data_IF_218446652788
#
_entry.id   IF_218446652788
#
_cell.length_a   1.000
_cell.length_b   1.000
_cell.length_c   1.000
_cell.angle_alpha   90.00
_cell.angle_beta   90.00
_cell.angle_gamma   90.00
#
_symmetry.space_group_name_H-M   'P 1'
#
loop_
_entity.id
_entity.type
_entity.pdbx_description
1 polymer ?
#
# COMPACT_ATOMS: atom_id res chain seq x y z
N UNK A 1 7.68 10.07 -11.05
CA UNK A 1 9.01 8.75 -10.77
C UNK A 1 9.39 8.39 -12.19
N UNK A 2 10.72 7.09 -11.63
CA UNK A 2 10.90 6.51 -12.88
C UNK A 2 10.28 4.93 -12.81
N UNK A 3 9.87 4.27 -13.90
CA UNK A 3 9.43 2.42 -13.64
C UNK A 3 10.59 2.11 -13.40
N UNK A 4 10.78 0.75 -13.56
CA UNK A 4 11.37 -0.65 -12.86
C UNK A 4 12.95 -0.05 -14.20
N UNK A 5 13.01 0.44 -14.34
CA UNK A 5 14.17 1.02 -15.12
C UNK A 5 14.50 2.63 -15.09
N UNK A 6 15.54 2.83 -15.08
CA UNK A 6 16.50 4.25 -14.97
C UNK A 6 16.36 4.65 -16.42
N UNK A 7 16.30 5.77 -17.03
CA UNK A 7 16.40 6.38 -18.15
C UNK A 7 17.63 6.50 -18.37
N UNK A 8 18.20 6.13 -19.35
CA UNK A 8 19.34 5.91 -20.46
C UNK A 8 19.21 6.31 -21.14
N UNK A 9 20.24 7.67 -21.80
CA UNK A 9 20.23 8.62 -23.29
C UNK A 9 20.32 6.98 -24.27
N UNK A 10 21.40 5.97 -24.18
CA UNK A 10 21.51 5.42 -24.94
C UNK A 10 21.24 4.03 -25.26
N UNK A 11 20.31 3.55 -24.08
CA UNK A 11 19.74 2.69 -23.49
C UNK A 11 18.27 2.75 -23.16
N UNK A 12 17.46 3.68 -23.53
CA UNK A 12 16.28 4.04 -22.67
C UNK A 12 15.26 2.60 -22.57
N UNK A 13 15.21 2.39 -21.18
CA UNK A 13 14.55 0.92 -20.53
C UNK A 13 13.88 1.86 -19.93
N UNK A 14 13.98 2.62 -19.19
CA UNK A 14 13.31 3.62 -18.01
C UNK A 14 11.96 4.37 -18.86
N UNK A 15 10.85 4.35 -18.91
CA UNK A 15 9.47 5.31 -18.58
C UNK A 15 9.71 6.07 -17.68
N UNK A 16 9.39 7.77 -17.95
CA UNK A 16 9.04 8.80 -16.41
C UNK A 16 7.70 8.75 -16.65
N UNK A 17 7.21 8.22 -15.22
CA UNK A 17 5.39 8.22 -15.09
C UNK A 17 5.54 9.55 -14.03
N UNK A 18 4.15 9.92 -14.24
CA UNK A 18 3.71 11.24 -13.38
C UNK A 18 3.18 9.93 -12.19
N UNK A 19 3.29 10.84 -11.34
CA UNK A 19 3.18 10.08 -9.32
C UNK A 19 2.09 11.08 -8.73
N UNK A 20 1.29 11.00 -8.41
CA UNK A 20 0.76 11.85 -7.71
C UNK A 20 1.19 12.08 -6.12
N UNK A 21 1.20 13.68 -6.11
CA UNK A 21 1.14 13.54 -4.58
C UNK A 21 0.22 13.67 -3.42
N UNK A 22 0.47 12.88 -2.16
CA UNK A 22 -0.65 12.44 -1.54
C UNK A 22 -0.17 13.31 -0.45
N UNK A 23 0.50 13.32 0.23
CA UNK A 23 0.81 14.44 1.30
C UNK A 23 2.12 14.87 1.66
N UNK A 24 2.56 14.90 2.98
CA UNK A 24 4.44 15.26 3.48
C UNK A 24 4.53 13.81 3.68
N UNK A 25 5.74 13.92 3.85
CA UNK A 25 6.76 12.36 4.34
C UNK A 25 5.63 11.77 5.23
N UNK A 26 5.75 12.87 6.50
CA UNK A 26 5.13 12.16 7.61
C UNK A 26 3.82 11.43 7.63
N UNK A 27 2.93 12.31 7.42
CA UNK A 27 1.63 11.38 6.41
C UNK A 27 1.72 10.19 5.84
N UNK A 28 2.65 10.11 4.92
CA UNK A 28 2.71 9.04 4.06
C UNK A 28 3.53 7.86 5.00
N UNK A 29 4.39 8.36 5.86
CA UNK A 29 4.90 7.26 6.77
C UNK A 29 4.36 6.68 7.84
N UNK A 30 4.41 7.77 8.63
CA UNK A 30 3.88 7.69 9.90
C UNK A 30 2.17 8.47 10.29
N UNK A 31 1.71 8.74 9.17
CA UNK A 31 0.57 9.50 9.68
C UNK A 31 0.08 10.96 10.03
N UNK A 32 -0.96 11.79 10.50
CA UNK A 32 -2.55 10.83 10.32
C UNK A 32 -2.97 10.82 8.95
N UNK A 33 -3.41 9.26 8.75
CA UNK A 33 -4.10 8.82 7.60
C UNK A 33 -5.75 10.52 7.28
N UNK A 34 -5.67 11.26 7.13
CA UNK A 34 -6.31 11.89 7.33
C UNK A 34 -7.46 12.36 5.58
N UNK A 35 -8.76 11.51 5.45
CA UNK A 35 -9.34 11.74 4.93
C UNK A 35 -9.12 10.60 3.50
N UNK A 36 -8.31 9.57 3.93
CA UNK A 36 -7.74 8.41 3.22
C UNK A 36 -7.76 7.38 3.49
N UNK A 37 -9.17 6.32 3.08
CA UNK A 37 -9.07 5.24 3.72
C UNK A 37 -8.61 3.63 2.68
N UNK A 38 -7.91 4.06 1.71
CA UNK A 38 -7.58 3.59 0.54
C UNK A 38 -5.71 2.65 1.26
N UNK A 39 -5.44 2.88 2.37
CA UNK A 39 -3.71 2.78 3.06
C UNK A 39 -2.51 3.21 1.90
N UNK A 40 -3.08 4.32 1.59
CA UNK A 40 -1.73 4.76 0.92
C UNK A 40 -1.33 6.17 1.90
N UNK A 41 -1.84 6.08 2.54
CA UNK A 41 -0.97 6.78 4.32
C UNK A 41 -0.69 6.25 5.05
N UNK A 42 0.33 6.76 6.31
CA UNK A 42 0.28 6.34 7.54
C UNK A 42 0.70 4.57 7.09
N UNK A 43 1.87 4.49 6.26
CA UNK A 43 2.54 3.07 6.22
C UNK A 43 2.84 2.09 7.62
N UNK A 44 3.68 2.83 8.26
CA UNK A 44 3.90 2.26 9.77
C UNK A 44 2.68 2.51 10.76
N UNK A 45 1.47 2.95 10.88
CA UNK A 45 0.16 2.69 11.14
C UNK A 45 -0.40 1.25 11.01
N UNK A 46 -0.50 1.07 9.49
CA UNK A 46 -0.98 -0.06 8.90
C UNK A 46 0.02 -1.01 9.11
N UNK A 47 1.27 -1.07 9.18
CA UNK A 47 2.34 -2.13 9.48
C UNK A 47 2.48 -2.52 11.44
N UNK A 48 2.21 -1.73 12.06
CA UNK A 48 1.79 -1.68 13.68
C UNK A 48 0.40 -2.25 13.61
N UNK A 49 -0.65 -2.56 12.93
CA UNK A 49 -1.82 -2.64 12.89
C UNK A 49 -1.93 -4.42 12.99
N UNK A 50 -1.37 -4.30 11.36
CA UNK A 50 -0.93 -5.90 11.00
C UNK A 50 -0.33 -6.66 12.30
N UNK A 51 0.73 -6.19 12.27
CA UNK A 51 1.58 -6.91 13.96
C UNK A 51 0.62 -7.02 14.85
N UNK A 52 -0.32 -6.38 15.27
CA UNK A 52 -1.12 -6.39 16.32
C UNK A 52 -2.26 -7.31 16.06
N UNK A 53 -2.96 -7.49 14.77
CA UNK A 53 -3.53 -8.93 14.75
C UNK A 53 -2.99 -10.03 14.58
N UNK A 54 -1.93 -10.19 14.30
CA UNK A 54 -1.23 -11.37 14.16
C UNK A 54 -0.37 -11.84 15.20
N UNK A 55 -0.70 -10.77 16.49
CA UNK A 55 0.03 -11.51 17.58
C UNK A 55 1.87 -11.27 17.61
N UNK A 56 2.58 -10.51 16.50
CA UNK A 56 3.71 -10.10 16.07
C UNK A 56 4.12 -8.88 17.11
N UNK A 57 5.27 -9.33 17.97
CA UNK A 57 5.88 -8.10 18.92
C UNK A 57 6.94 -7.57 18.20
N UNK A 58 7.61 -8.06 16.99
CA UNK A 58 8.41 -7.61 16.02
C UNK A 58 8.43 -8.09 14.59
N UNK A 59 9.26 -7.43 13.66
CA UNK A 59 9.54 -7.77 12.45
C UNK A 59 9.82 -9.42 11.91
N UNK A 60 10.44 -9.75 12.93
CA UNK A 60 11.16 -10.77 12.75
C UNK A 60 9.82 -11.86 12.90
N UNK A 61 9.15 -11.68 13.76
CA UNK A 61 8.13 -12.48 14.38
C UNK A 61 6.98 -12.42 13.00
N UNK A 62 6.64 -11.22 12.68
CA UNK A 62 5.84 -10.95 11.52
C UNK A 62 6.56 -11.73 9.81
N UNK A 63 7.89 -11.73 9.99
CA UNK A 63 7.90 -12.87 8.81
C UNK A 63 8.38 -14.14 8.70
N UNK A 64 7.66 -14.77 10.40
CA UNK A 64 7.27 -16.22 10.39
C UNK A 64 5.42 -16.04 10.17
N UNK A 65 5.01 -15.10 10.24
CA UNK A 65 3.29 -15.33 10.43
C UNK A 65 3.38 -16.04 8.42
N UNK A 66 2.03 -16.77 9.14
CA UNK A 66 1.14 -17.77 8.46
C UNK A 66 0.74 -17.09 6.85
N UNK A 67 1.33 -17.73 5.83
CA UNK A 67 0.46 -17.07 4.52
C UNK A 67 -0.49 -17.87 3.77
N UNK A 68 -1.81 -17.17 3.56
CA UNK A 68 -2.65 -18.16 3.02
C UNK A 68 -3.26 -16.78 1.48
N UNK A 69 -3.22 -18.11 0.39
CA UNK A 69 -3.25 -17.69 -0.98
C UNK A 69 -4.78 -17.98 -1.07
N UNK A 70 -5.32 -16.66 -0.85
CA UNK A 70 -6.36 -16.37 -1.08
C UNK A 70 -6.98 -15.97 -2.72
N UNK A 71 -7.52 -16.47 -3.55
CA UNK A 71 -7.44 -15.79 -5.23
C UNK A 71 -8.74 -14.87 -5.15
N UNK A 72 -9.96 -15.06 -4.48
CA UNK A 72 -11.02 -14.77 -4.43
C UNK A 72 -11.13 -13.21 -3.74
N UNK A 73 -9.83 -12.95 -2.64
CA UNK A 73 -9.75 -11.66 -1.97
C UNK A 73 -10.39 -10.59 -2.57
N UNK A 74 -10.07 -10.47 -3.91
CA UNK A 74 -10.16 -9.16 -4.93
C UNK A 74 -11.18 -8.91 -5.08
N UNK A 75 -12.15 -9.73 -4.96
CA UNK A 75 -13.70 -9.93 -5.09
C UNK A 75 -14.91 -9.98 -4.16
N UNK A 76 -14.58 -10.50 -2.78
CA UNK A 76 -15.38 -10.73 -1.67
C UNK A 76 -15.12 -9.34 -1.05
N UNK A 77 -16.24 -8.75 -0.76
CA UNK A 77 -16.22 -7.79 -0.40
C UNK A 77 -16.22 -6.37 -0.94
N UNK A 78 -15.16 -6.36 -1.85
CA UNK A 78 -14.39 -5.24 -2.61
C UNK A 78 -15.38 -4.84 -3.53
N UNK A 79 -16.24 -5.59 -4.00
CA UNK A 79 -17.34 -5.44 -5.02
C UNK A 79 -18.18 -3.89 -4.34
N UNK A 80 -18.46 -4.77 -3.20
CA UNK A 80 -18.94 -2.88 -2.72
C UNK A 80 -18.25 -2.07 -2.30
N UNK A 81 -17.31 -1.99 -2.30
CA UNK A 81 -16.48 -0.66 -2.55
C UNK A 81 -16.24 -0.22 -3.50
N UNK A 82 -15.99 -1.22 -4.69
CA UNK A 82 -15.72 0.01 -6.21
C UNK A 82 -17.08 0.30 -6.81
N UNK A 83 -18.27 -0.49 -6.49
CA UNK A 83 -19.44 -0.36 -7.20
C UNK A 83 -19.98 1.00 -6.47
N UNK A 84 -19.63 1.61 -5.56
CA UNK A 84 -19.71 2.92 -4.51
C UNK A 84 -18.71 4.32 -4.77
N UNK A 85 -17.54 3.31 -4.64
CA UNK A 85 -16.29 4.27 -5.53
C UNK A 85 -15.26 4.78 -3.61
N UNK A 86 -15.52 4.08 -2.79
CA UNK A 86 -15.31 4.44 -1.14
C UNK A 86 -13.87 2.94 -1.29
N UNK A 87 -13.10 3.53 0.02
CA UNK A 87 -11.92 2.43 0.32
C UNK A 87 -11.08 2.60 -0.50
N UNK A 88 -10.66 0.91 -0.67
CA UNK A 88 -9.94 0.76 -1.74
C UNK A 88 -10.19 0.44 -3.77
N UNK A 89 -12.32 0.94 -3.59
CA UNK A 89 -11.84 1.16 -4.60
C UNK A 89 -12.75 2.35 -5.17
N UNK A 90 -11.93 3.57 -4.86
CA UNK A 90 -12.14 5.02 -5.45
C UNK A 90 -11.18 4.82 -7.00
#
# INVERSE_FOLDING_TARGET
HWGMATGHPTLPRGTRIEVKKLGTLEQLIVGPAVNCSDGSLNLVGALREAMGVLGCRNIKQLQNANIVVCPNFLTEGKNFQISQRVGMGK
#
